data_IF_534882922600
#
_entry.id   IF_534882922600
#
_cell.length_a   1.000
_cell.length_b   1.000
_cell.length_c   1.000
_cell.angle_alpha   90.00
_cell.angle_beta   90.00
_cell.angle_gamma   90.00
#
_symmetry.space_group_name_H-M   'P 1'
#
loop_
_entity.id
_entity.type
_entity.pdbx_description
1 polymer ?
#
# COMPACT_ATOMS: atom_id res chain seq x y z
N UNK A 1 1.41 -16.05 -27.14
CA UNK A 1 2.90 -15.15 -26.86
C UNK A 1 3.88 -16.20 -25.86
N UNK A 2 3.26 -17.34 -25.65
CA UNK A 2 4.90 -18.10 -25.14
C UNK A 2 5.70 -19.02 -26.22
N UNK A 3 5.04 -19.26 -27.10
CA UNK A 3 5.63 -19.80 -28.49
C UNK A 3 7.40 -18.89 -28.81
N UNK A 4 6.52 -17.62 -28.47
CA UNK A 4 7.71 -15.98 -29.12
C UNK A 4 9.23 -16.36 -28.62
N UNK A 5 8.96 -16.98 -26.92
CA UNK A 5 9.78 -17.07 -26.26
C UNK A 5 10.52 -18.51 -26.02
N UNK A 6 10.02 -19.37 -26.39
CA UNK A 6 10.63 -20.80 -26.11
C UNK A 6 11.63 -21.08 -27.56
N UNK A 7 12.73 -21.47 -26.87
CA UNK A 7 13.65 -22.26 -27.73
C UNK A 7 13.06 -23.36 -27.96
N UNK A 8 13.60 -24.43 -29.25
CA UNK A 8 13.39 -25.89 -29.58
C UNK A 8 13.47 -26.33 -28.46
N UNK A 9 13.20 -27.24 -27.78
CA UNK A 9 13.29 -28.07 -26.68
C UNK A 9 13.45 -27.71 -25.54
N UNK A 10 12.79 -26.58 -25.29
CA UNK A 10 13.49 -25.90 -23.89
C UNK A 10 12.09 -26.20 -22.84
N UNK A 11 12.14 -27.00 -21.71
CA UNK A 11 11.23 -27.18 -21.27
C UNK A 11 10.74 -25.86 -20.06
N UNK A 12 8.92 -26.13 -19.97
CA UNK A 12 8.13 -24.83 -19.46
C UNK A 12 8.44 -25.77 -18.36
N UNK A 13 8.64 -24.29 -17.37
CA UNK A 13 8.11 -24.79 -15.54
C UNK A 13 6.52 -24.06 -15.45
N UNK A 14 5.59 -25.05 -15.15
CA UNK A 14 4.43 -25.11 -15.16
C UNK A 14 4.31 -25.67 -13.41
N UNK A 15 3.74 -24.41 -12.58
CA UNK A 15 2.92 -24.56 -11.49
C UNK A 15 1.72 -25.48 -11.11
N UNK A 16 1.00 -25.63 -12.07
CA UNK A 16 -0.08 -26.19 -12.34
C UNK A 16 -0.33 -27.43 -13.21
N UNK A 17 -0.76 -29.14 -12.80
CA UNK A 17 -0.64 -30.06 -14.04
C UNK A 17 -1.34 -29.82 -14.77
N UNK A 18 -2.26 -29.26 -14.40
CA UNK A 18 -3.90 -29.19 -15.80
C UNK A 18 -3.26 -28.86 -16.87
N UNK A 19 -2.60 -26.87 -16.49
CA UNK A 19 -2.34 -26.18 -17.56
C UNK A 19 -0.65 -27.16 -18.71
N UNK A 20 0.04 -28.03 -17.77
CA UNK A 20 0.87 -29.05 -18.22
C UNK A 20 0.35 -29.39 -19.58
N UNK A 21 -0.82 -30.40 -19.56
CA UNK A 21 -1.34 -31.58 -20.06
C UNK A 21 -1.79 -30.28 -21.70
N UNK A 22 -2.73 -29.28 -21.14
CA UNK A 22 -3.04 -28.30 -22.06
C UNK A 22 -1.76 -27.56 -22.99
N UNK A 23 -0.73 -27.58 -22.30
CA UNK A 23 0.66 -26.79 -23.34
C UNK A 23 0.95 -27.77 -24.32
N UNK A 24 1.37 -28.92 -23.36
CA UNK A 24 2.36 -30.12 -23.89
C UNK A 24 1.08 -30.35 -25.32
N UNK A 25 -0.26 -30.76 -25.25
CA UNK A 25 -1.08 -30.98 -26.04
C UNK A 25 -1.22 -30.50 -27.22
N UNK A 26 -1.31 -29.00 -26.79
CA UNK A 26 -1.73 -27.96 -27.74
C UNK A 26 -0.74 -27.31 -28.50
N UNK A 27 0.51 -27.07 -27.96
CA UNK A 27 1.26 -26.09 -28.17
C UNK A 27 2.84 -27.39 -28.47
N UNK A 28 2.57 -28.38 -28.40
CA UNK A 28 4.30 -28.96 -28.48
C UNK A 28 5.02 -28.17 -27.98
N UNK A 29 5.06 -27.73 -26.44
CA UNK A 29 5.67 -27.45 -25.14
C UNK A 29 6.20 -28.25 -24.93
N UNK A 30 7.42 -28.93 -24.60
CA UNK A 30 7.89 -30.02 -23.39
C UNK A 30 7.54 -29.24 -21.86
N UNK A 31 7.14 -29.41 -20.82
CA UNK A 31 6.98 -29.06 -19.88
C UNK A 31 7.61 -29.70 -18.37
N UNK A 32 7.81 -28.92 -17.68
CA UNK A 32 8.22 -29.81 -16.25
C UNK A 32 7.42 -28.98 -15.13
N UNK A 33 6.67 -30.21 -14.31
CA UNK A 33 5.90 -29.76 -13.31
C UNK A 33 6.51 -30.65 -11.99
N UNK A 34 6.24 -30.23 -11.06
CA UNK A 34 6.53 -31.05 -9.22
C UNK A 34 7.44 -30.07 -8.33
N UNK A 35 7.36 -30.70 -7.32
CA UNK A 35 7.11 -29.84 -6.01
C UNK A 35 8.91 -28.68 -5.97
N UNK A 36 9.67 -29.11 -6.65
CA UNK A 36 10.89 -27.92 -7.04
C UNK A 36 10.33 -26.73 -7.93
N UNK A 37 9.56 -27.52 -9.09
CA UNK A 37 8.50 -26.13 -9.49
C UNK A 37 7.79 -24.96 -8.84
N UNK A 38 6.92 -25.93 -8.35
CA UNK A 38 5.73 -25.20 -7.49
C UNK A 38 6.43 -24.32 -6.34
N UNK A 39 7.96 -24.56 -5.63
CA UNK A 39 8.28 -24.23 -5.40
C UNK A 39 9.02 -22.45 -5.30
N UNK A 40 9.42 -22.89 -7.00
CA UNK A 40 10.22 -22.01 -7.55
C UNK A 40 8.79 -20.73 -8.00
N UNK A 41 7.79 -21.03 -8.32
CA UNK A 41 6.37 -21.00 -8.95
C UNK A 41 5.98 -19.82 -7.82
N UNK A 42 6.09 -20.54 -6.43
CA UNK A 42 5.74 -19.89 -5.08
C UNK A 42 6.27 -18.57 -4.84
N UNK A 43 7.73 -18.54 -4.85
CA UNK A 43 8.85 -17.63 -4.37
C UNK A 43 8.85 -16.35 -5.56
N UNK A 44 8.43 -17.24 -6.56
CA UNK A 44 8.55 -15.68 -8.07
C UNK A 44 7.17 -14.83 -7.88
N UNK A 45 5.83 -15.71 -6.95
CA UNK A 45 4.53 -15.24 -6.73
C UNK A 45 4.77 -14.18 -5.86
N UNK A 46 5.64 -14.35 -4.45
CA UNK A 46 5.62 -13.73 -3.45
C UNK A 46 6.38 -13.19 -3.92
N UNK A 47 7.93 -12.85 -4.57
CA UNK A 47 9.00 -11.83 -4.75
C UNK A 47 7.73 -10.53 -5.57
N UNK A 48 6.77 -11.09 -6.42
CA UNK A 48 6.16 -10.14 -7.56
C UNK A 48 5.56 -9.36 -6.44
N UNK A 49 4.18 -10.08 -5.18
CA UNK A 49 3.62 -9.43 -4.88
C UNK A 49 4.31 -8.30 -3.32
N UNK A 50 5.55 -8.89 -3.08
CA UNK A 50 6.35 -7.68 -2.63
C UNK A 50 6.87 -6.74 -3.08
N UNK A 51 7.55 -6.66 -4.37
CA UNK A 51 7.56 -5.73 -5.11
C UNK A 51 6.78 -4.74 -5.36
N UNK A 52 5.33 -5.36 -5.47
CA UNK A 52 4.30 -4.66 -6.21
C UNK A 52 3.81 -3.57 -4.84
N UNK A 53 3.64 -4.05 -3.34
CA UNK A 53 3.61 -3.75 -2.49
C UNK A 53 4.22 -3.16 -1.98
N UNK A 54 5.83 -2.71 -2.00
CA UNK A 54 6.72 -2.29 -1.40
C UNK A 54 6.79 -0.93 -2.99
N UNK A 55 6.16 -0.62 -3.80
CA UNK A 55 6.21 -0.32 -4.84
C UNK A 55 4.95 1.08 -4.30
N UNK A 56 3.79 0.79 -4.16
CA UNK A 56 2.46 1.45 -3.61
C UNK A 56 3.02 2.55 -2.49
N UNK A 57 3.09 1.29 -1.28
CA UNK A 57 4.37 2.53 0.25
C UNK A 57 5.34 3.40 -0.51
N UNK A 58 6.25 2.85 -1.57
CA UNK A 58 6.95 4.29 -2.12
C UNK A 58 6.04 5.32 -2.75
N UNK A 59 4.98 4.93 -3.19
CA UNK A 59 4.41 5.96 -4.13
C UNK A 59 3.80 6.82 -3.44
N UNK A 60 3.16 6.01 -2.19
CA UNK A 60 2.48 6.86 -1.03
C UNK A 60 3.45 8.37 -0.72
N UNK A 61 4.38 7.33 0.17
CA UNK A 61 5.71 8.62 0.76
C UNK A 61 5.98 9.67 -0.59
N UNK A 62 6.29 9.15 -1.64
CA UNK A 62 6.55 10.33 -2.77
C UNK A 62 5.15 11.13 -2.58
N UNK A 63 3.91 11.01 -2.76
CA UNK A 63 3.02 11.74 -2.72
C UNK A 63 3.12 12.81 -1.86
N UNK A 64 3.51 12.36 -0.76
CA UNK A 64 3.45 13.36 0.56
C UNK A 64 4.75 14.08 0.47
N UNK A 65 5.71 13.92 -0.06
CA UNK A 65 6.97 14.72 -0.13
C UNK A 65 7.01 15.56 -1.45
N UNK A 66 5.99 15.22 -2.53
CA UNK A 66 5.86 16.23 -3.61
C UNK A 66 5.41 17.68 -2.93
N UNK A 67 4.84 17.46 -1.77
CA UNK A 67 3.77 19.11 -1.19
C UNK A 67 5.05 19.28 -0.52
N UNK A 68 6.12 18.77 -0.26
CA UNK A 68 7.07 19.29 1.28
C UNK A 68 7.03 20.86 1.44
N UNK A 69 7.66 21.65 0.44
CA UNK A 69 7.94 22.94 -0.33
C UNK A 69 6.65 23.97 -0.13
N UNK A 70 5.84 23.71 -0.72
CA UNK A 70 4.33 24.09 -0.40
C UNK A 70 4.26 24.14 1.14
N UNK A 71 4.11 22.92 1.77
CA UNK A 71 3.63 22.95 3.33
C UNK A 71 4.64 23.92 3.79
N UNK A 72 5.78 23.56 3.98
CA UNK A 72 6.83 24.16 4.59
C UNK A 72 6.72 25.55 4.22
N UNK A 73 6.03 26.00 2.82
CA UNK A 73 5.93 27.81 2.19
C UNK A 73 4.68 28.06 3.50
N UNK A 74 3.51 27.41 3.38
CA UNK A 74 2.59 27.62 4.75
C UNK A 74 2.90 27.57 6.21
N UNK A 75 4.19 26.92 6.27
CA UNK A 75 4.36 26.26 7.83
C UNK A 75 5.02 27.69 8.18
N UNK A 76 5.83 28.56 7.26
CA UNK A 76 6.24 29.98 7.67
C UNK A 76 4.78 31.09 7.83
N UNK A 77 3.69 30.84 6.95
CA UNK A 77 3.13 31.51 7.70
C UNK A 77 2.24 31.30 8.52
N UNK A 78 2.03 29.98 8.53
CA UNK A 78 2.10 30.28 10.41
C UNK A 78 2.33 30.60 11.29
N UNK A 79 4.04 30.29 11.48
CA UNK A 79 4.69 30.95 12.44
C UNK A 79 4.95 32.21 12.41
N UNK A 80 4.52 33.04 11.32
CA UNK A 80 4.15 34.31 11.55
C UNK A 80 3.11 35.05 12.11
N UNK A 81 2.24 34.60 11.66
CA UNK A 81 0.30 35.01 11.60
C UNK A 81 0.37 34.26 12.89
N UNK A 82 -0.01 33.49 13.35
CA UNK A 82 -0.40 32.94 14.60
C UNK A 82 0.71 32.26 15.84
N UNK A 83 1.63 32.79 15.81
CA UNK A 83 2.91 32.54 16.53
C UNK A 83 3.04 31.02 16.96
N UNK A 84 2.88 30.42 16.28
CA UNK A 84 3.40 28.34 16.61
C UNK A 84 4.13 28.15 15.97
N UNK A 85 5.30 27.41 16.35
CA UNK A 85 6.34 26.68 15.91
C UNK A 85 6.31 25.69 15.29
N UNK A 86 6.32 25.79 14.30
CA UNK A 86 6.04 24.43 13.23
C UNK A 86 6.82 23.40 12.77
N UNK A 87 8.41 23.77 12.97
CA UNK A 87 9.38 23.04 12.55
C UNK A 87 9.38 21.53 12.94
N UNK A 88 9.13 21.30 14.02
CA UNK A 88 8.68 19.70 14.56
C UNK A 88 7.52 19.21 13.85
N UNK A 89 6.70 20.00 13.43
CA UNK A 89 5.67 19.16 12.75
C UNK A 89 5.80 18.17 11.28
N UNK A 90 5.58 17.23 11.15
CA UNK A 90 5.45 16.25 9.85
C UNK A 90 4.53 16.92 8.74
N UNK A 91 4.65 16.48 7.44
CA UNK A 91 3.71 16.95 6.53
C UNK A 91 2.20 16.97 6.36
N UNK A 92 1.44 16.01 7.23
CA UNK A 92 0.41 15.69 7.77
C UNK A 92 -0.11 16.62 8.46
N UNK A 93 0.38 17.08 9.80
CA UNK A 93 0.06 17.87 10.28
C UNK A 93 -0.35 19.39 9.83
N UNK A 94 1.36 19.55 9.45
CA UNK A 94 1.24 21.02 8.57
C UNK A 94 -0.23 21.25 7.45
N UNK A 95 -0.62 20.00 6.77
CA UNK A 95 -1.59 19.75 6.00
C UNK A 95 -2.34 19.65 6.86
N UNK A 96 -2.88 18.80 7.60
CA UNK A 96 -3.93 19.50 8.81
C UNK A 96 -4.21 21.09 9.35
N UNK A 97 -3.37 21.48 9.53
CA UNK A 97 -2.73 23.06 9.55
C UNK A 97 -3.57 23.65 9.06
N UNK A 98 -3.26 23.28 7.36
CA UNK A 98 -4.09 24.44 6.51
C UNK A 98 -5.09 23.61 6.22
N UNK A 99 -5.32 22.71 6.56
CA UNK A 99 -7.03 22.59 6.51
C UNK A 99 -8.13 22.90 7.58
N UNK A 100 -7.22 23.49 8.82
CA UNK A 100 -8.35 23.67 10.43
C UNK A 100 -8.37 25.24 9.56
N UNK A 101 -7.56 26.17 8.78
CA UNK A 101 -7.47 27.53 8.45
C UNK A 101 -8.41 27.69 6.98
N UNK A 102 -7.90 26.83 6.44
CA UNK A 102 -9.08 26.92 5.20
C UNK A 102 -10.93 26.84 5.62
N UNK A 103 -10.97 25.93 6.87
CA UNK A 103 -12.11 25.57 7.11
C UNK A 103 -12.48 25.68 8.52
N UNK A 104 -12.07 26.58 9.13
CA UNK A 104 -12.29 27.27 10.43
C UNK A 104 -13.22 26.58 11.23
N UNK A 105 -14.69 26.49 10.46
CA UNK A 105 -15.91 26.19 11.42
C UNK A 105 -16.34 24.32 11.49
N UNK A 106 -15.22 23.53 10.40
CA UNK A 106 -15.71 22.47 10.46
C UNK A 106 -14.94 21.54 11.54
N UNK A 107 -15.21 20.51 11.86
CA UNK A 107 -14.57 19.82 12.62
C UNK A 107 -13.93 18.79 11.80
N UNK A 108 -12.15 18.91 12.05
CA UNK A 108 -11.30 18.18 11.39
C UNK A 108 -10.86 17.17 12.17
N UNK A 109 -11.32 16.07 11.14
CA UNK A 109 -11.56 14.16 11.58
C UNK A 109 -9.71 13.86 12.02
N UNK A 110 -9.32 14.56 12.20
CA UNK A 110 -7.93 14.38 12.75
C UNK A 110 -7.73 15.52 13.86
N UNK A 111 -8.40 16.47 13.30
CA UNK A 111 -7.68 17.94 14.22
C UNK A 111 -7.23 17.44 15.87
N UNK A 112 -8.25 16.98 16.41
CA UNK A 112 -8.40 17.05 18.13
C UNK A 112 -6.84 16.02 17.99
N UNK A 113 -6.02 14.88 17.17
CA UNK A 113 -5.12 14.03 17.67
C UNK A 113 -4.27 14.76 17.18
N UNK A 114 -4.12 15.86 16.14
CA UNK A 114 -2.82 16.62 15.83
C UNK A 114 -2.46 17.52 16.45
N UNK A 115 -2.92 18.29 17.07
CA UNK A 115 -2.82 19.44 17.37
C UNK A 115 -4.06 19.31 18.59
N UNK A 116 -3.23 20.70 20.15
CA UNK A 116 -3.30 20.78 20.91
C UNK A 116 -4.57 22.10 20.89
N UNK A 117 -5.47 21.74 22.07
CA UNK A 117 -6.69 22.70 21.66
C UNK A 117 -6.68 24.13 21.54
N UNK A 118 -5.20 24.67 22.18
CA UNK A 118 -4.87 26.08 21.92
C UNK A 118 -4.56 26.27 20.67
N UNK A 119 -3.82 25.20 20.05
CA UNK A 119 -3.60 25.55 18.34
C UNK A 119 -4.40 25.65 17.73
N UNK A 120 -5.59 24.85 17.83
CA UNK A 120 -6.49 24.63 16.69
C UNK A 120 -7.55 25.81 17.54
N UNK A 121 -7.39 26.60 18.42
CA UNK A 121 -8.15 27.91 18.24
C UNK A 121 -7.59 28.86 17.56
N UNK A 122 -5.98 28.86 17.86
CA UNK A 122 -5.52 29.99 17.10
C UNK A 122 -5.84 29.91 16.08
N UNK A 123 -5.83 28.49 15.28
CA UNK A 123 -5.55 28.44 13.77
C UNK A 123 -7.21 29.04 13.07
N UNK A 124 -7.85 28.96 14.51
CA UNK A 124 -9.81 29.06 13.71
C UNK A 124 -9.59 30.77 13.45
N UNK A 125 -9.55 31.15 14.90
CA UNK A 125 -8.81 32.72 15.20
C UNK A 125 -8.53 33.28 13.91
N UNK A 126 -7.20 33.35 13.91
CA UNK A 126 -6.42 33.50 12.85
C UNK A 126 -6.68 33.30 11.45
N UNK A 127 -7.48 32.68 11.04
CA UNK A 127 -8.11 32.11 9.98
C UNK A 127 -8.29 32.96 9.08
N UNK A 128 -9.15 34.18 8.99
CA UNK A 128 -9.16 35.54 8.29
C UNK A 128 -8.00 36.05 7.86
N UNK A 129 -6.97 36.25 8.67
CA UNK A 129 -5.24 36.60 8.46
C UNK A 129 -4.52 36.00 7.12
N UNK A 130 -4.82 34.73 7.26
CA UNK A 130 -4.18 34.22 6.00
C UNK A 130 -4.83 34.63 4.71
N UNK A 131 -5.76 35.34 4.36
CA UNK A 131 -6.42 35.61 3.09
C UNK A 131 -5.00 36.13 2.17
N UNK A 132 -4.95 35.80 1.41
CA UNK A 132 -4.73 35.71 -0.08
C UNK A 132 -2.55 34.69 0.05
N UNK A 133 -2.87 34.59 1.17
CA UNK A 133 -1.50 33.38 1.73
C UNK A 133 -1.70 31.87 1.68
N UNK A 134 -2.87 31.68 1.39
CA UNK A 134 -3.20 30.21 1.74
C UNK A 134 -4.29 30.08 0.75
N UNK A 135 -4.46 29.32 -0.48
CA UNK A 135 -5.54 29.29 -1.08
C UNK A 135 -6.16 28.45 -0.48
N UNK A 136 -7.57 28.10 -0.37
CA UNK A 136 -8.41 27.37 0.17
C UNK A 136 -8.05 26.02 -0.78
N UNK A 137 -8.79 26.36 -2.25
CA UNK A 137 -9.08 25.12 -2.95
C UNK A 137 -7.71 24.07 -3.43
N UNK A 138 -6.65 24.97 -3.85
CA UNK A 138 -5.36 24.07 -3.60
C UNK A 138 -4.80 23.30 -2.33
N UNK A 139 -5.05 23.99 -1.42
CA UNK A 139 -4.66 23.21 0.03
C UNK A 139 -5.84 21.69 0.63
N UNK A 140 -6.88 22.04 0.05
CA UNK A 140 -7.80 21.09 0.26
C UNK A 140 -7.59 20.04 -0.64
N UNK A 141 -6.99 20.01 -2.03
CA UNK A 141 -6.79 19.28 -2.31
C UNK A 141 -5.68 18.57 -2.52
N UNK A 142 -4.45 18.94 -1.79
CA UNK A 142 -3.26 18.68 -1.08
C UNK A 142 -3.36 17.76 0.26
N UNK A 143 -4.75 18.62 0.85
CA UNK A 143 -5.00 17.60 1.98
C UNK A 143 -5.34 16.28 2.16
N UNK A 144 -6.06 15.87 1.31
CA UNK A 144 -7.02 14.76 1.22
C UNK A 144 -6.16 13.85 0.20
N UNK A 145 -5.40 14.34 -0.39
CA UNK A 145 -4.29 13.62 -1.54
C UNK A 145 -3.33 12.71 -0.04
N UNK A 146 -2.85 13.69 0.84
CA UNK A 146 -1.86 13.16 2.01
C UNK A 146 -2.74 12.09 2.73
N UNK A 147 -3.93 12.64 2.95
CA UNK A 147 -5.05 11.66 4.00
C UNK A 147 -5.29 10.63 3.11
N UNK A 148 -5.24 10.19 1.75
CA UNK A 148 -5.26 9.24 1.24
C UNK A 148 -4.03 8.69 0.89
N UNK A 149 -2.95 8.80 0.91
CA UNK A 149 -2.15 8.06 0.45
C UNK A 149 -1.39 7.86 2.05
N UNK A 150 -1.60 8.28 3.30
CA UNK A 150 -0.85 8.09 4.54
C UNK A 150 -2.18 6.38 5.04
N UNK A 151 -3.36 6.59 4.44
CA UNK A 151 -4.35 5.41 4.77
C UNK A 151 -4.41 3.94 4.04
N UNK A 152 -3.49 4.34 2.73
CA UNK A 152 -3.47 3.24 2.12
C UNK A 152 -1.87 2.91 1.63
N UNK A 153 -1.00 3.80 2.16
CA UNK A 153 0.32 3.31 3.19
C UNK A 153 0.16 2.26 4.28
N UNK A 154 -0.51 2.71 5.28
CA UNK A 154 -0.94 1.89 6.70
C UNK A 154 -1.38 0.73 6.07
N UNK A 155 -2.46 0.79 5.31
CA UNK A 155 -2.58 -0.62 4.98
C UNK A 155 -1.86 -1.47 4.38
N UNK A 156 -0.84 -1.22 2.87
CA UNK A 156 -0.13 -2.11 2.21
C UNK A 156 1.07 -2.41 2.57
N UNK A 157 1.75 -1.27 3.87
CA UNK A 157 2.37 -1.81 4.95
C UNK A 157 2.14 -3.30 5.77
N UNK A 158 0.97 -3.18 6.01
CA UNK A 158 0.76 -4.09 6.92
C UNK A 158 1.01 -5.56 5.92
N UNK A 159 -0.04 -5.33 4.65
CA UNK A 159 0.38 -6.66 3.90
C UNK A 159 1.57 -6.83 3.36
N UNK A 160 2.36 -5.58 3.25
CA UNK A 160 4.04 -6.07 2.86
C UNK A 160 4.51 -6.85 4.11
N UNK A 161 4.37 -6.17 4.99
CA UNK A 161 5.15 -6.80 6.41
C UNK A 161 4.60 -8.34 6.94
N UNK A 162 3.50 -8.82 6.66
CA UNK A 162 3.11 -10.58 6.63
C UNK A 162 4.03 -10.75 5.33
N UNK A 163 3.94 -10.92 4.20
CA UNK A 163 4.43 -11.54 3.04
C UNK A 163 6.45 -11.70 3.19
N UNK A 164 6.88 -10.56 3.61
CA UNK A 164 8.38 -10.75 4.01
C UNK A 164 8.15 -11.24 5.03
N UNK A 165 7.42 -11.18 6.15
CA UNK A 165 7.80 -12.51 7.43
C UNK A 165 7.73 -13.86 7.17
N UNK A 166 6.11 -13.87 6.18
CA UNK A 166 5.87 -15.28 5.77
C UNK A 166 7.05 -15.93 4.58
N UNK A 167 8.00 -14.88 3.73
CA UNK A 167 9.07 -15.25 3.17
C UNK A 167 10.10 -15.52 3.66
N UNK A 168 10.58 -15.11 4.71
CA UNK A 168 11.32 -15.24 5.79
C UNK A 168 11.50 -16.52 6.65
N UNK A 169 10.12 -17.18 6.75
CA UNK A 169 10.20 -17.98 7.95
C UNK A 169 9.86 -19.34 6.63
N UNK A 170 9.58 -19.44 5.37
CA UNK A 170 9.86 -20.19 4.57
C UNK A 170 11.22 -20.68 4.38
N UNK A 171 11.91 -19.42 3.98
CA UNK A 171 13.38 -19.73 3.84
C UNK A 171 13.84 -20.14 4.90
N UNK A 172 13.50 -19.46 6.16
CA UNK A 172 14.39 -20.09 7.42
C UNK A 172 14.21 -22.38 7.75
N UNK A 173 12.65 -22.57 7.54
CA UNK A 173 12.56 -23.75 7.31
C UNK A 173 13.21 -24.79 6.50
N UNK A 174 14.00 -24.20 4.80
CA UNK A 174 14.03 -25.02 4.20
C UNK A 174 15.32 -24.96 4.31
N UNK A 175 16.20 -23.83 4.87
CA UNK A 175 17.22 -23.85 5.42
C UNK A 175 17.66 -24.80 6.66
N UNK A 176 16.17 -25.07 7.81
CA UNK A 176 16.49 -26.11 8.95
C UNK A 176 16.50 -27.55 8.67
N UNK A 177 16.23 -27.70 7.22
CA UNK A 177 15.42 -28.81 6.45
C UNK A 177 16.88 -29.38 6.35
N UNK A 178 17.36 -28.51 5.43
CA UNK A 178 18.78 -28.65 4.72
C UNK A 178 19.36 -29.05 5.55
N UNK A 179 19.78 -28.77 6.79
CA UNK A 179 20.76 -28.76 7.53
C UNK A 179 20.40 -30.77 8.66
N UNK A 180 19.23 -30.96 8.91
CA UNK A 180 18.62 -31.86 9.44
C UNK A 180 19.59 -32.74 8.55
N UNK A 181 19.52 -32.99 6.96
CA UNK A 181 19.30 -33.78 6.09
C UNK A 181 20.83 -34.66 5.80
N UNK A 182 21.95 -33.32 5.82
CA UNK A 182 23.27 -33.79 6.53
C UNK A 182 23.46 -34.75 7.30
N UNK A 183 22.69 -34.99 8.68
CA UNK A 183 22.67 -36.06 9.31
C UNK A 183 22.15 -37.24 9.21
N UNK A 184 21.57 -37.89 8.41
CA UNK A 184 20.83 -39.19 8.18
C UNK A 184 21.67 -39.78 6.61
N UNK A 185 22.54 -40.31 6.81
CA UNK A 185 22.99 -41.38 6.04
C UNK A 185 22.49 -42.47 6.29
N UNK A 186 21.11 -42.96 5.75
CA UNK A 186 20.42 -44.09 5.56
C UNK A 186 19.65 -44.54 4.02
N UNK A 187 19.46 -45.71 3.34
CA UNK A 187 18.91 -45.62 2.12
C UNK A 187 17.65 -45.88 2.25
N UNK A 188 16.69 -44.14 2.69
CA UNK A 188 15.30 -44.81 2.20
C UNK A 188 14.59 -43.63 1.84
N UNK A 189 14.75 -42.95 0.87
CA UNK A 189 14.48 -41.85 0.16
C UNK A 189 12.06 -42.10 0.97
N UNK A 190 12.20 -41.59 1.81
CA UNK A 190 11.22 -41.49 2.22
C UNK A 190 10.32 -39.88 1.02
N UNK A 191 9.08 -40.06 0.17
CA UNK A 191 8.31 -38.91 -0.39
C UNK A 191 8.50 -37.84 0.72
N UNK A 192 8.78 -36.79 0.08
CA UNK A 192 8.53 -35.48 0.48
C UNK A 192 7.55 -35.05 0.55
N UNK A 193 6.41 -35.01 1.26
CA UNK A 193 5.06 -34.06 1.17
C UNK A 193 4.94 -33.14 1.91
N UNK A 194 5.91 -32.14 0.92
CA UNK A 194 5.68 -30.73 0.97
C UNK A 194 4.17 -29.94 1.10
N UNK A 195 3.54 -30.59 1.90
CA UNK A 195 1.79 -29.35 1.54
C UNK A 195 2.50 -27.99 2.05
N UNK A 196 2.44 -27.42 1.02
CA UNK A 196 1.62 -25.85 1.99
C UNK A 196 1.13 -25.27 0.67
N UNK A 197 -0.50 -24.86 0.89
CA UNK A 197 -1.32 -25.15 0.18
C UNK A 197 -1.46 -23.76 -0.60
N UNK A 198 -2.20 -23.88 -2.11
CA UNK A 198 -2.36 -22.36 -2.85
C UNK A 198 -3.51 -21.83 -2.09
N UNK A 199 -4.17 -22.58 -1.34
CA UNK A 199 -5.05 -21.48 -0.15
C UNK A 199 -4.32 -20.53 0.21
N UNK A 200 -3.29 -20.20 0.92
CA UNK A 200 -3.01 -19.39 1.21
C UNK A 200 -2.48 -17.98 1.08
N UNK A 201 -2.10 -18.41 -0.50
CA UNK A 201 -1.70 -16.91 -1.37
C UNK A 201 -3.12 -16.29 -1.82
N UNK A 202 -4.11 -17.42 -2.11
CA UNK A 202 -5.45 -17.22 -2.25
C UNK A 202 -6.28 -16.01 -1.30
N UNK A 203 -6.17 -16.71 -0.03
CA UNK A 203 -6.13 -16.36 1.03
C UNK A 203 -5.70 -14.80 1.38
N UNK A 204 -4.89 -14.36 1.16
CA UNK A 204 -3.66 -13.05 0.76
C UNK A 204 -4.18 -12.27 0.14
N UNK A 205 -4.32 -12.71 -1.16
CA UNK A 205 -4.88 -12.19 -2.35
C UNK A 205 -6.30 -11.68 -2.27
N UNK A 206 -7.15 -12.49 -1.20
CA UNK A 206 -8.65 -11.99 -1.28
C UNK A 206 -8.76 -11.14 0.23
N UNK A 207 -8.16 -11.42 0.61
CA UNK A 207 -7.88 -10.05 2.13
C UNK A 207 -7.24 -9.09 1.55
N UNK A 208 -6.55 -8.99 0.47
CA UNK A 208 -6.68 -7.54 -0.39
C UNK A 208 -7.47 -7.21 -1.10
N UNK A 209 -7.99 -8.11 -1.95
CA UNK A 209 -9.50 -7.29 -2.09
C UNK A 209 -10.62 -7.02 -1.46
N UNK A 210 -10.73 -7.45 -0.40
CA UNK A 210 -11.54 -7.18 0.35
C UNK A 210 -11.29 -5.64 0.98
N UNK A 211 -9.85 -5.60 1.69
CA UNK A 211 -9.48 -4.24 1.84
C UNK A 211 -9.39 -3.34 0.95
N UNK A 212 -9.20 -3.56 -0.43
CA UNK A 212 -9.14 -2.95 -1.17
C UNK A 212 -10.55 -2.10 -1.69
N UNK A 213 -11.28 -3.38 -1.85
CA UNK A 213 -12.45 -2.95 -2.13
C UNK A 213 -13.76 -2.20 -0.89
N UNK A 214 -13.57 -2.93 0.48
CA UNK A 214 -13.58 -1.82 1.44
C UNK A 214 -13.39 -0.57 1.30
N UNK A 215 -11.70 0.03 1.46
CA UNK A 215 -11.56 1.09 0.84
C UNK A 215 -11.75 2.11 -0.68
N UNK A 216 -12.22 1.51 -1.37
CA UNK A 216 -13.16 1.75 -2.64
C UNK A 216 -14.60 2.35 -2.49
N UNK A 217 -15.09 1.28 -1.73
CA UNK A 217 -16.33 1.43 -1.12
C UNK A 217 -17.02 2.92 -0.14
N UNK A 218 -15.60 2.90 0.76
CA UNK A 218 -15.35 4.54 1.58
C UNK A 218 -14.98 5.25 0.17
N UNK A 219 -14.74 5.30 -0.47
CA UNK A 219 -14.55 6.49 -1.68
C UNK A 219 -15.63 6.52 -2.31
N UNK A 220 -16.31 5.56 -2.90
CA UNK A 220 -18.06 5.86 -3.39
C UNK A 220 -19.06 6.53 -2.47
N UNK A 221 -19.06 6.19 -0.76
CA UNK A 221 -19.74 6.79 0.25
C UNK A 221 -19.90 8.58 0.41
N UNK A 222 -18.12 8.50 0.05
CA UNK A 222 -17.48 10.09 0.06
C UNK A 222 -17.59 10.80 -0.55
N UNK A 223 -17.98 9.68 -2.04
CA UNK A 223 -17.59 11.17 -3.46
C UNK A 223 -19.14 11.16 -3.37
N UNK A 224 -19.85 10.45 -3.45
CA UNK A 224 -21.85 11.28 -2.94
C UNK A 224 -21.68 11.77 -2.21
N UNK A 225 -21.37 11.75 -0.75
CA UNK A 225 -21.65 12.89 0.45
C UNK A 225 -20.75 14.34 -0.25
N UNK A 226 -19.69 14.38 -1.23
CA UNK A 226 -19.28 15.26 -1.56
C UNK A 226 -20.00 15.99 -3.02
N UNK A 227 -20.45 15.10 -3.81
CA UNK A 227 -21.39 15.47 -4.68
C UNK A 227 -22.70 16.51 -4.02
N UNK A 228 -23.00 15.57 -3.13
CA UNK A 228 -24.68 16.12 -2.11
C UNK A 228 -24.70 17.36 -1.55
N UNK A 229 -23.21 17.51 -0.89
CA UNK A 229 -22.96 19.00 -0.43
C UNK A 229 -22.64 19.98 -0.94
N UNK A 230 -21.89 19.56 -2.43
CA UNK A 230 -21.22 20.41 -3.75
C UNK A 230 -22.66 21.17 -4.02
N UNK A 231 -23.89 20.74 -4.32
CA UNK A 231 -24.58 20.86 -5.05
C UNK A 231 -25.73 21.83 -3.79
N UNK A 232 -25.14 21.73 -2.35
CA UNK A 232 -26.28 22.64 -1.43
C UNK A 232 -25.11 23.96 -1.25
N UNK A 233 -24.43 24.46 -1.92
CA UNK A 233 -23.21 25.60 -1.26
C UNK A 233 -23.66 26.77 -2.58
N UNK A 234 -24.11 25.88 -3.77
CA UNK A 234 -24.52 27.32 -4.57
C UNK A 234 -25.55 28.31 -4.07
N UNK A 235 -26.20 28.51 -3.23
CA UNK A 235 -27.29 29.79 -2.73
C UNK A 235 -26.61 29.79 -1.07
N UNK A 236 -26.07 31.35 -0.90
CA UNK A 236 -25.57 31.93 -0.10
C UNK A 236 -24.41 32.53 -0.28
#
# INVERSE_FOLDING_TARGET
MIQKYTAPLQKLAVGNDNYSDIIEKHLHIPCMSGPHVDELMWGLKVTKLIIEKAGVVFECDRCVDDHHDSLRGAAEHIKKISCIDTQSWDLLKLAGSVQVICCPKEKVELGEHLFTRRQLERLRDDAPKYKDKILKMPCLVVYNKILRARDLRLMIARVLFRLVKRAKETYEAEQAHEAASYHETGPDRKEIHHGTTPVIIDELTESVCDIILSAGLKERQIMEMDYISGLNCTEF
#
